data_IF_398611218322
#
_entry.id   IF_398611218322
#
_cell.length_a   1.000
_cell.length_b   1.000
_cell.length_c   1.000
_cell.angle_alpha   90.00
_cell.angle_beta   90.00
_cell.angle_gamma   90.00
#
_symmetry.space_group_name_H-M   'P 1'
#
loop_
_entity.id
_entity.type
_entity.pdbx_description
1 polymer ?
#
# COMPACT_ATOMS: atom_id res chain seq x y z
N UNK A 1 -28.20 -6.13 10.49
CA UNK A 1 -27.34 -5.35 10.72
C UNK A 1 -27.01 -6.09 9.09
N UNK A 2 -25.58 -4.68 8.11
CA UNK A 2 -25.09 -5.38 7.25
C UNK A 2 -23.58 -6.32 8.08
N UNK A 3 -23.05 -7.45 7.60
CA UNK A 3 -21.81 -7.78 8.13
C UNK A 3 -20.81 -6.86 7.96
N UNK A 4 -19.39 -6.59 8.12
CA UNK A 4 -18.38 -6.34 8.30
C UNK A 4 -17.43 -7.15 7.84
N UNK A 5 -17.51 -7.26 6.08
CA UNK A 5 -16.71 -8.28 5.53
C UNK A 5 -15.25 -7.53 6.09
N UNK A 6 -14.50 -8.50 6.69
CA UNK A 6 -13.11 -8.34 6.89
C UNK A 6 -11.79 -8.70 5.89
N UNK A 7 -10.31 -8.00 5.36
CA UNK A 7 -9.80 -8.02 4.79
C UNK A 7 -8.66 -8.77 5.04
N UNK A 8 -8.20 -9.44 4.86
CA UNK A 8 -7.08 -10.48 4.95
C UNK A 8 -6.03 -10.35 4.31
N UNK A 9 -5.03 -10.13 4.05
CA UNK A 9 -3.32 -10.52 3.07
C UNK A 9 -2.83 -11.66 3.81
N UNK A 10 -2.18 -12.66 2.73
CA UNK A 10 -1.70 -13.54 2.89
C UNK A 10 -0.39 -13.71 2.11
N UNK A 11 0.59 -14.00 2.78
CA UNK A 11 1.61 -14.25 1.57
C UNK A 11 2.13 -15.78 1.48
N UNK A 12 2.23 -15.79 0.22
CA UNK A 12 2.15 -17.79 -0.08
C UNK A 12 3.74 -17.39 -1.27
N UNK A 13 4.44 -18.62 -1.26
CA UNK A 13 5.99 -18.78 -1.88
C UNK A 13 5.66 -18.51 -2.50
N UNK A 14 6.53 -17.63 -3.84
CA UNK A 14 6.28 -17.74 -5.53
C UNK A 14 8.36 -18.20 -6.03
N UNK A 15 9.35 -17.22 -5.25
CA UNK A 15 10.58 -17.62 -5.67
C UNK A 15 11.53 -17.08 -4.42
N UNK A 16 12.66 -17.54 -4.52
CA UNK A 16 13.90 -16.83 -3.83
C UNK A 16 13.76 -15.32 -3.70
N UNK A 17 13.82 -14.97 -2.26
CA UNK A 17 13.31 -13.63 -1.84
C UNK A 17 12.05 -12.60 -2.56
N UNK A 18 11.03 -13.42 -3.02
CA UNK A 18 10.01 -13.06 -3.25
C UNK A 18 9.19 -14.00 -3.03
N UNK A 19 7.55 -13.39 -3.02
CA UNK A 19 6.26 -13.52 -2.52
C UNK A 19 4.97 -12.96 -3.58
N UNK A 20 3.94 -13.99 -3.41
CA UNK A 20 2.37 -13.83 -3.71
C UNK A 20 1.80 -13.07 -2.07
N UNK A 21 1.14 -11.94 -2.87
CA UNK A 21 -0.18 -11.94 -2.17
C UNK A 21 -0.93 -11.53 -2.59
N UNK A 22 -1.91 -12.55 -1.73
CA UNK A 22 -3.53 -12.87 -1.89
C UNK A 22 -4.19 -12.02 -1.16
N UNK A 23 -5.31 -11.40 -1.55
CA UNK A 23 -6.52 -10.73 -0.69
C UNK A 23 -7.90 -11.42 -0.67
N UNK A 24 -8.30 -12.16 0.91
CA UNK A 24 -9.33 -12.77 1.00
C UNK A 24 -10.36 -11.90 1.82
N UNK A 25 -11.51 -11.73 1.35
CA UNK A 25 -12.36 -11.40 1.83
C UNK A 25 -12.89 -12.58 3.07
N UNK A 26 -13.04 -12.52 4.26
CA UNK A 26 -13.50 -12.98 5.66
C UNK A 26 -15.01 -12.73 5.58
N UNK A 27 -15.95 -13.62 5.38
CA UNK A 27 -17.28 -13.75 5.81
C UNK A 27 -16.98 -13.90 7.81
N UNK A 28 -18.56 -13.22 8.03
CA UNK A 28 -18.73 -13.68 9.18
C UNK A 28 -18.88 -15.40 10.11
N UNK A 29 -18.99 -15.97 9.04
CA UNK A 29 -19.07 -17.71 9.18
C UNK A 29 -17.49 -18.21 8.79
N UNK A 30 -16.59 -17.16 9.24
CA UNK A 30 -15.12 -17.85 8.62
C UNK A 30 -14.56 -18.19 7.15
N UNK A 31 -15.83 -18.42 6.42
CA UNK A 31 -15.74 -18.48 4.92
C UNK A 31 -14.43 -17.32 4.18
N UNK A 32 -13.57 -17.94 3.07
CA UNK A 32 -12.92 -17.13 2.75
C UNK A 32 -13.32 -17.00 1.13
N UNK A 33 -13.62 -16.37 0.54
CA UNK A 33 -13.00 -15.59 -0.29
C UNK A 33 -11.92 -14.97 -1.47
N UNK A 34 -11.10 -15.42 -2.41
CA UNK A 34 -9.92 -15.47 -2.88
C UNK A 34 -10.81 -13.95 -3.69
N UNK A 35 -10.15 -12.95 -3.40
CA UNK A 35 -10.59 -11.48 -4.11
C UNK A 35 -9.61 -10.94 -5.72
N UNK A 36 -7.74 -11.33 -5.33
CA UNK A 36 -7.08 -11.02 -5.50
C UNK A 36 -5.44 -11.43 -5.30
N UNK A 37 -5.03 -11.71 -6.47
CA UNK A 37 -3.57 -12.22 -6.20
C UNK A 37 -2.86 -11.08 -6.76
N UNK A 38 -1.35 -10.67 -6.25
CA UNK A 38 -0.61 -9.72 -6.94
C UNK A 38 0.31 -10.64 -7.69
N UNK A 39 1.06 -9.31 -8.34
CA UNK A 39 2.56 -9.70 -8.86
C UNK A 39 3.52 -10.08 -7.64
N UNK A 40 4.43 -10.99 -8.15
CA UNK A 40 5.54 -11.26 -7.19
C UNK A 40 6.30 -9.81 -6.33
N UNK A 41 6.11 -9.72 -5.03
CA UNK A 41 7.11 -8.57 -4.11
C UNK A 41 7.79 -9.50 -3.27
N UNK A 42 8.59 -7.91 -3.20
CA UNK A 42 9.76 -8.48 -2.38
C UNK A 42 8.96 -8.90 -0.94
N UNK A 43 10.07 -10.09 -0.01
CA UNK A 43 9.28 -10.52 1.03
C UNK A 43 9.18 -9.38 2.44
N UNK A 44 9.97 -8.08 2.09
CA UNK A 44 9.86 -7.09 3.04
C UNK A 44 8.65 -5.99 2.81
N UNK A 45 8.38 -6.05 1.70
CA UNK A 45 6.62 -4.85 0.99
C UNK A 45 5.90 -5.99 1.50
N UNK A 46 5.97 -7.18 1.19
CA UNK A 46 4.92 -8.50 1.99
C UNK A 46 5.04 -8.24 3.05
N UNK A 47 5.82 -8.17 3.87
CA UNK A 47 5.67 -8.15 5.82
C UNK A 47 4.95 -6.75 6.09
N UNK A 48 5.31 -5.97 5.27
CA UNK A 48 4.37 -4.68 6.11
C UNK A 48 3.31 -4.58 5.61
N UNK A 49 3.01 -4.73 4.34
CA UNK A 49 1.23 -5.31 3.67
C UNK A 49 0.36 -6.18 4.58
N UNK A 50 1.29 -7.07 4.60
CA UNK A 50 0.70 -8.19 5.46
C UNK A 50 0.51 -7.67 7.18
N UNK A 51 1.17 -6.94 7.78
CA UNK A 51 1.02 -5.91 9.18
C UNK A 51 -0.18 -4.86 8.97
N UNK A 52 -0.42 -4.12 7.99
CA UNK A 52 -1.76 -3.60 7.87
C UNK A 52 -2.49 -4.20 7.64
N UNK A 53 -3.14 -5.15 7.35
CA UNK A 53 -4.36 -5.67 7.28
C UNK A 53 -4.58 -6.87 8.66
N UNK A 54 -3.52 -7.07 9.72
CA UNK A 54 -3.98 -7.51 11.07
C UNK A 54 -3.85 -6.47 12.06
N UNK A 55 -3.63 -5.39 11.72
CA UNK A 55 -4.08 -3.80 12.55
C UNK A 55 -5.09 -2.95 12.53
N UNK A 56 -5.82 -2.33 13.02
CA UNK A 56 -6.98 -1.64 12.68
C UNK A 56 -6.05 -0.69 11.89
N UNK A 57 -7.04 -0.41 10.86
CA UNK A 57 -6.94 0.92 9.83
C UNK A 57 -7.23 1.92 10.42
N UNK A 58 -6.64 3.16 10.64
CA UNK A 58 -7.23 4.79 10.89
C UNK A 58 -7.94 4.67 9.41
N UNK A 59 -7.79 4.88 8.36
CA UNK A 59 -8.49 4.80 7.13
C UNK A 59 -9.16 3.65 6.60
N UNK A 60 -10.51 3.35 6.56
CA UNK A 60 -11.14 1.96 5.57
C UNK A 60 -10.39 1.56 4.28
N UNK A 61 -9.85 0.71 4.38
CA UNK A 61 -8.53 0.45 2.75
C UNK A 61 -10.06 0.24 2.04
N UNK A 62 -9.73 1.17 0.57
CA UNK A 62 -10.68 0.91 -0.66
C UNK A 62 -10.57 -0.40 -1.05
N UNK A 63 -11.39 -1.57 -0.88
CA UNK A 63 -10.95 -2.98 -1.71
C UNK A 63 -10.81 -3.09 -2.99
N UNK A 64 -12.06 -1.91 -3.34
CA UNK A 64 -11.93 -2.27 -5.12
C UNK A 64 -10.40 -1.53 -5.65
N UNK A 65 -10.08 -0.30 -5.01
CA UNK A 65 -8.78 0.06 -5.67
C UNK A 65 -7.91 -1.05 -5.27
N UNK A 66 -7.91 -1.57 -4.05
CA UNK A 66 -6.82 -2.96 -3.65
C UNK A 66 -6.77 -3.66 -5.06
N UNK A 67 -7.73 -4.27 -4.70
CA UNK A 67 -7.75 -5.32 -6.22
C UNK A 67 -7.46 -4.93 -7.29
N UNK A 68 -7.45 -3.92 -8.10
CA UNK A 68 -7.02 -3.07 -9.26
C UNK A 68 -5.85 -2.75 -9.32
N UNK A 69 -4.99 -2.36 -8.16
CA UNK A 69 -3.60 -2.34 -7.79
C UNK A 69 -2.99 -4.11 -8.32
N UNK A 70 -3.91 -4.62 -7.14
CA UNK A 70 -3.00 -6.02 -7.09
C UNK A 70 -3.39 -7.06 -8.59
N UNK A 71 -4.03 -6.69 -9.18
CA UNK A 71 -4.37 -7.62 -10.48
C UNK A 71 -3.21 -6.95 -11.16
N UNK A 72 -2.29 -5.65 -10.90
CA UNK A 72 -1.65 -5.61 -12.23
C UNK A 72 -0.80 -6.48 -12.42
N UNK A 73 -0.24 -7.00 -12.96
CA UNK A 73 0.96 -7.85 -13.82
C UNK A 73 2.32 -7.13 -14.03
N UNK A 74 3.07 -7.88 -13.70
CA UNK A 74 4.65 -7.02 -14.44
C UNK A 74 5.73 -7.48 -13.01
N UNK A 75 6.83 -6.63 -13.35
CA UNK A 75 7.87 -6.19 -12.03
C UNK A 75 7.03 -5.15 -11.43
N UNK A 76 7.99 -5.37 -9.53
CA UNK A 76 7.35 -4.40 -8.66
C UNK A 76 8.31 -4.33 -8.43
N UNK A 77 8.37 -3.18 -7.44
CA UNK A 77 9.46 -1.92 -7.07
C UNK A 77 8.97 -1.60 -5.77
N UNK A 78 10.07 -1.65 -4.38
CA UNK A 78 9.12 -1.47 -3.27
C UNK A 78 10.33 -0.53 -2.89
N UNK A 79 9.58 1.10 -2.24
CA UNK A 79 10.41 1.80 -1.74
C UNK A 79 9.74 2.64 -0.80
N UNK A 80 10.36 2.82 0.39
CA UNK A 80 10.24 4.14 1.37
C UNK A 80 10.98 5.54 2.04
N UNK A 81 10.29 6.07 2.66
CA UNK A 81 11.32 7.05 3.20
C UNK A 81 10.35 7.64 4.16
N UNK A 82 11.11 7.76 5.60
CA UNK A 82 11.15 8.86 6.73
C UNK A 82 11.24 10.20 6.20
N UNK A 83 9.96 10.93 6.87
CA UNK A 83 10.57 12.76 6.86
C UNK A 83 9.68 13.40 7.87
N UNK A 84 9.94 14.52 8.48
CA UNK A 84 9.06 15.04 8.99
C UNK A 84 7.53 15.75 8.32
N UNK A 85 8.23 15.73 6.87
CA UNK A 85 7.08 16.27 5.84
C UNK A 85 6.54 15.30 4.61
N UNK A 86 5.58 15.39 4.81
CA UNK A 86 4.99 14.09 3.90
C UNK A 86 5.09 14.65 2.13
N UNK A 87 5.20 15.69 1.87
CA UNK A 87 5.77 16.20 0.19
C UNK A 87 6.91 15.55 0.20
N UNK A 88 8.04 16.13 1.05
CA UNK A 88 9.65 15.05 1.20
C UNK A 88 9.90 13.72 1.54
N UNK A 89 9.06 13.35 2.32
CA UNK A 89 8.75 11.34 2.40
C UNK A 89 8.69 10.81 0.89
N UNK A 90 7.25 11.56 0.55
CA UNK A 90 6.90 11.20 -1.10
C UNK A 90 7.50 11.11 -2.15
N UNK A 91 8.68 12.18 -1.94
CA UNK A 91 8.77 12.57 -3.30
C UNK A 91 10.43 11.58 -2.85
N UNK A 92 11.19 11.10 -2.25
CA UNK A 92 12.29 10.62 -1.90
C UNK A 92 12.02 9.04 -2.08
N UNK A 93 10.71 9.03 -1.34
CA UNK A 93 10.37 6.93 -2.13
C UNK A 93 10.23 6.67 -3.44
N UNK A 94 9.95 7.85 -4.17
CA UNK A 94 9.63 8.11 -5.47
C UNK A 94 10.43 8.44 -6.37
N UNK A 95 11.65 8.72 -5.59
CA UNK A 95 13.04 8.91 -6.65
C UNK A 95 13.69 7.68 -6.57
N UNK A 96 13.87 6.97 -5.52
CA UNK A 96 14.26 5.58 -5.73
C UNK A 96 14.20 4.52 -7.22
N UNK A 97 13.71 4.46 -8.09
CA UNK A 97 13.25 3.63 -9.06
C UNK A 97 12.28 4.53 -10.05
N UNK A 98 12.94 4.49 -11.33
CA UNK A 98 12.36 4.99 -13.09
C UNK A 98 10.83 4.04 -12.87
N UNK A 99 10.13 4.80 -12.75
CA UNK A 99 8.38 4.62 -12.64
C UNK A 99 7.40 4.98 -13.95
N UNK A 100 8.41 5.66 -14.51
CA UNK A 100 7.31 6.05 -15.67
C UNK A 100 6.60 5.20 -16.29
N UNK A 101 7.20 4.15 -16.37
CA UNK A 101 6.28 2.60 -16.93
C UNK A 101 5.28 1.96 -15.50
N UNK A 102 4.88 2.14 -14.58
CA UNK A 102 4.28 2.00 -13.90
C UNK A 102 3.21 1.59 -13.87
N UNK A 103 2.48 0.86 -14.17
CA UNK A 103 0.71 0.28 -14.21
C UNK A 103 -0.37 0.17 -13.06
N UNK A 104 0.59 0.23 -11.69
CA UNK A 104 -0.32 0.59 -10.47
C UNK A 104 0.57 1.10 -9.16
N UNK A 105 0.06 1.37 -8.30
CA UNK A 105 0.74 1.89 -6.58
C UNK A 105 0.13 1.56 -5.76
N UNK A 106 0.73 0.60 -5.11
CA UNK A 106 0.24 0.70 -3.64
C UNK A 106 0.97 1.79 -2.89
N UNK A 107 0.14 2.85 -2.02
CA UNK A 107 0.61 3.68 -1.43
C UNK A 107 0.07 3.71 0.04
N UNK A 108 1.58 3.67 0.90
CA UNK A 108 0.88 3.13 2.37
C UNK A 108 1.75 4.36 3.11
N UNK A 109 0.63 5.06 3.58
CA UNK A 109 1.59 5.92 4.27
C UNK A 109 1.24 5.84 6.15
N UNK A 110 2.21 5.75 6.93
CA UNK A 110 2.27 5.74 8.38
C UNK A 110 2.42 6.98 8.82
N UNK A 111 1.75 8.01 9.62
CA UNK A 111 1.77 8.55 10.20
C UNK A 111 2.20 8.78 12.23
N UNK A 112 2.88 9.50 12.69
CA UNK A 112 2.63 10.04 13.73
C UNK A 112 0.91 10.16 14.26
N UNK A 113 1.29 9.70 15.68
CA UNK A 113 -0.16 10.25 16.39
C UNK A 113 -0.91 11.25 15.97
N UNK A 114 -0.29 12.61 16.27
CA UNK A 114 -0.37 13.55 16.21
C UNK A 114 -0.49 14.74 14.87
N UNK A 115 -0.25 13.92 13.57
CA UNK A 115 -0.58 14.49 12.02
C UNK A 115 -1.86 14.71 12.13
N UNK A 116 -2.35 15.36 11.53
CA UNK A 116 -3.52 15.25 10.47
C UNK A 116 -3.59 14.78 9.05
N UNK A 117 -4.49 13.21 8.90
CA UNK A 117 -4.61 12.47 7.98
C UNK A 117 -4.76 13.23 6.89
N UNK A 118 -5.77 14.36 6.77
CA UNK A 118 -6.19 14.63 5.68
C UNK A 118 -5.20 15.44 4.86
N UNK A 119 -4.79 16.35 5.69
CA UNK A 119 -3.80 17.18 4.66
C UNK A 119 -2.62 16.47 4.57
N UNK A 120 -2.11 15.53 4.99
CA UNK A 120 -0.92 14.40 4.81
C UNK A 120 -1.44 13.81 3.46
N UNK A 121 -2.32 12.96 3.28
CA UNK A 121 -2.73 12.12 2.54
C UNK A 121 -3.18 13.04 1.12
N UNK A 122 -3.20 14.47 0.84
CA UNK A 122 -3.99 15.31 -0.02
C UNK A 122 -2.37 15.66 -0.57
N UNK A 123 -1.51 16.15 0.52
CA UNK A 123 0.05 16.40 -0.01
C UNK A 123 0.59 15.26 -0.29
N UNK A 124 0.60 14.15 -0.14
CA UNK A 124 0.75 12.72 -0.65
C UNK A 124 0.42 13.05 -1.75
N UNK A 125 -0.47 12.30 -1.87
CA UNK A 125 -1.53 11.97 -3.53
C UNK A 125 -0.94 13.39 -5.02
N UNK A 126 -0.61 14.71 -4.10
CA UNK A 126 -0.70 15.93 -5.13
C UNK A 126 0.69 15.75 -5.77
N UNK A 127 1.91 15.04 -4.55
CA UNK A 127 3.11 14.86 -5.03
C UNK A 127 3.46 13.80 -5.95
N UNK A 128 2.53 12.46 -6.28
CA UNK A 128 2.56 11.40 -6.44
C UNK A 128 1.96 11.41 -8.02
N UNK A 129 0.99 12.09 -7.74
CA UNK A 129 -0.08 12.42 -9.44
C UNK A 129 0.81 13.26 -10.49
N UNK A 130 1.29 14.24 -9.85
CA UNK A 130 2.22 15.35 -10.96
C UNK A 130 2.95 14.38 -11.47
N UNK A 131 4.13 13.30 -11.69
CA UNK A 131 4.22 12.96 -12.15
C UNK A 131 4.02 11.42 -12.67
N UNK A 132 3.04 11.22 -12.33
CA UNK A 132 2.31 10.13 -12.41
C UNK A 132 2.22 9.73 -13.95
N UNK A 133 2.02 8.59 -14.49
CA UNK A 133 1.38 7.73 -16.09
C UNK A 133 0.04 7.89 -16.17
N UNK A 134 -0.77 8.60 -16.98
CA UNK A 134 -1.79 8.70 -17.23
C UNK A 134 -2.58 7.19 -17.10
N UNK A 135 -3.62 7.09 -16.45
CA UNK A 135 -3.99 5.68 -16.12
C UNK A 135 -4.08 4.89 -15.31
N UNK A 136 -2.72 5.47 -14.47
CA UNK A 136 -2.27 4.71 -12.98
C UNK A 136 -3.16 4.39 -12.03
N UNK A 137 -3.60 2.87 -11.92
CA UNK A 137 -4.02 2.19 -11.15
C UNK A 137 -3.70 2.82 -9.50
N UNK A 138 -4.01 3.28 -8.52
CA UNK A 138 -3.53 3.54 -7.18
C UNK A 138 -4.40 3.36 -6.33
N UNK A 139 -3.71 2.48 -5.12
CA UNK A 139 -4.32 2.55 -3.77
C UNK A 139 -3.42 2.87 -2.70
N UNK A 140 -4.51 2.97 -1.41
CA UNK A 140 -3.92 3.87 -0.66
C UNK A 140 -4.27 3.12 0.67
N UNK A 141 -3.41 3.27 1.29
CA UNK A 141 -3.51 2.51 3.00
C UNK A 141 -2.92 3.19 3.91
N UNK A 142 -3.48 3.80 5.40
CA UNK A 142 -3.00 4.67 5.98
C UNK A 142 -3.24 4.26 7.44
N UNK A 143 -1.87 4.30 8.11
CA UNK A 143 -1.74 3.64 9.50
C UNK A 143 -1.28 4.78 10.82
N UNK A 144 -1.19 4.42 11.92
CA UNK A 144 -0.58 4.97 12.81
C UNK A 144 1.05 4.12 13.22
N UNK A 145 2.06 4.85 13.70
CA UNK A 145 3.13 4.56 14.76
C UNK A 145 3.50 5.09 15.64
N UNK A 146 3.59 4.86 16.69
CA UNK A 146 3.77 5.33 18.01
C UNK A 146 5.07 5.75 17.99
N UNK A 147 6.12 5.08 17.60
CA UNK A 147 7.22 5.18 17.63
C UNK A 147 7.70 5.84 16.60
N UNK A 148 6.86 6.68 15.59
CA UNK A 148 7.26 8.14 14.36
C UNK A 148 6.95 9.32 15.49
N UNK A 149 8.29 10.30 15.57
CA UNK A 149 8.14 11.18 16.41
C UNK A 149 8.17 12.14 15.53
N UNK A 150 6.64 13.06 15.24
CA UNK A 150 6.85 14.02 14.70
C UNK A 150 6.90 13.45 13.37
N UNK A 151 6.84 12.63 12.71
CA UNK A 151 7.69 12.14 11.95
C UNK A 151 6.50 11.36 10.40
N UNK A 152 6.34 11.53 9.39
CA UNK A 152 5.71 10.74 8.66
C UNK A 152 6.49 9.53 7.37
N UNK A 153 6.26 8.52 7.41
CA UNK A 153 6.72 7.54 6.58
C UNK A 153 5.39 7.12 5.23
N UNK A 154 6.59 7.29 4.21
CA UNK A 154 5.40 7.06 2.89
C UNK A 154 6.38 5.75 2.46
N UNK A 155 5.66 4.67 2.16
CA UNK A 155 6.16 3.84 1.66
C UNK A 155 5.24 3.28 -0.47
N UNK A 156 5.75 2.90 -0.86
CA UNK A 156 5.29 3.19 -2.47
C UNK A 156 5.42 1.46 -2.77
N UNK A 157 4.66 0.85 -3.31
CA UNK A 157 4.70 -0.21 -4.21
C UNK A 157 4.32 -0.27 -5.56
N UNK A 158 5.35 -0.17 -6.48
CA UNK A 158 4.81 0.44 -7.86
C UNK A 158 4.92 -1.37 -8.40
N UNK A 159 3.55 -1.15 -9.38
CA UNK A 159 3.70 -2.36 -9.86
C UNK A 159 3.43 -2.47 -11.68
N UNK A 160 3.96 -3.46 -12.45
CA UNK A 160 3.82 -3.10 -13.74
C UNK A 160 4.75 -2.80 -14.30
N UNK A 161 6.06 -2.45 -13.84
CA UNK A 161 7.20 -1.90 -13.87
C UNK A 161 7.84 -2.57 -15.22
#
# INVERSE_FOLDING_TARGET
MRSRAVIRAVKLAARRKTVLLRLYRVADDGSETLEATSAPVTMVAAAAICKLFQEPSSIRPDIESLKRVFQVYGHTAWAGFVARDAFTAVQQASLQHDVRRAKGVLIIITLAMDFNIVDTVDRVMNALHRPAPAGLESALLVTYDEALEGEVKVELLWLGV
#
